data_IF_740059673397
#
_entry.id   IF_740059673397
#
_cell.length_a   1.000
_cell.length_b   1.000
_cell.length_c   1.000
_cell.angle_alpha   90.00
_cell.angle_beta   90.00
_cell.angle_gamma   90.00
#
_symmetry.space_group_name_H-M   'P 1'
#
loop_
_entity.id
_entity.type
_entity.pdbx_description
1 polymer ?
#
# COMPACT_ATOMS: atom_id res chain seq x y z
N UNK A 1 -12.65 -0.69 -17.78
CA UNK A 1 -12.76 -2.31 -17.23
C UNK A 1 -13.13 -2.50 -18.31
N UNK A 2 -11.78 -4.09 -18.91
CA UNK A 2 -11.83 -4.90 -19.69
C UNK A 2 -12.32 -6.29 -19.35
N UNK A 3 -13.52 -6.88 -20.21
CA UNK A 3 -13.94 -7.69 -19.93
C UNK A 3 -13.70 -9.27 -21.08
N UNK A 4 -13.19 -9.96 -20.29
CA UNK A 4 -12.79 -11.23 -21.69
C UNK A 4 -13.84 -12.06 -21.28
N UNK A 5 -14.82 -12.17 -22.94
CA UNK A 5 -15.69 -13.26 -22.91
C UNK A 5 -15.76 -13.52 -24.43
N UNK A 6 -16.24 -15.08 -24.32
CA UNK A 6 -16.46 -15.16 -25.56
C UNK A 6 -17.91 -14.70 -26.43
N UNK A 7 -18.70 -14.54 -25.23
CA UNK A 7 -20.54 -13.70 -25.73
C UNK A 7 -20.74 -13.14 -24.76
N UNK A 8 -22.00 -11.69 -25.53
CA UNK A 8 -22.14 -11.21 -24.68
C UNK A 8 -23.59 -11.73 -23.77
N UNK A 9 -23.03 -11.87 -22.51
CA UNK A 9 -24.52 -13.07 -21.89
C UNK A 9 -25.39 -11.37 -21.24
N UNK A 10 -26.44 -12.08 -21.00
CA UNK A 10 -27.49 -10.56 -20.91
C UNK A 10 -27.46 -10.22 -19.61
N UNK A 11 -26.08 -11.41 -18.74
CA UNK A 11 -26.11 -10.22 -17.46
C UNK A 11 -25.22 -9.56 -17.65
N UNK A 12 -24.00 -9.21 -18.82
CA UNK A 12 -22.63 -8.68 -19.13
C UNK A 12 -23.89 -7.35 -19.79
N UNK A 13 -24.52 -7.79 -20.87
CA UNK A 13 -25.34 -6.70 -21.34
C UNK A 13 -26.07 -5.54 -20.27
N UNK A 14 -26.75 -6.27 -19.53
CA UNK A 14 -27.16 -5.67 -18.21
C UNK A 14 -26.60 -4.47 -17.02
N UNK A 15 -25.39 -5.11 -16.90
CA UNK A 15 -24.09 -4.95 -16.53
C UNK A 15 -23.77 -3.47 -16.82
N UNK A 16 -22.89 -3.83 -18.69
CA UNK A 16 -22.42 -2.51 -19.49
C UNK A 16 -23.29 -1.39 -19.64
N UNK A 17 -25.05 -1.93 -20.00
CA UNK A 17 -26.23 -1.10 -20.07
C UNK A 17 -26.05 0.27 -18.84
N UNK A 18 -25.97 -0.30 -17.68
CA UNK A 18 -26.31 0.37 -16.02
C UNK A 18 -24.97 1.14 -15.96
N UNK A 19 -23.90 0.40 -16.16
CA UNK A 19 -22.40 1.15 -16.26
C UNK A 19 -22.66 2.45 -17.46
N UNK A 20 -23.16 2.79 -18.66
CA UNK A 20 -23.19 3.26 -19.47
C UNK A 20 -24.24 4.68 -18.90
N UNK A 21 -25.29 4.09 -18.72
CA UNK A 21 -26.30 4.65 -18.06
C UNK A 21 -26.15 5.45 -16.94
N UNK A 22 -25.62 5.30 -15.96
CA UNK A 22 -24.17 6.38 -14.80
C UNK A 22 -23.82 6.97 -15.69
N UNK A 23 -22.65 6.35 -16.19
CA UNK A 23 -21.89 7.27 -16.67
C UNK A 23 -22.24 8.59 -17.29
N UNK A 24 -22.87 8.59 -18.19
CA UNK A 24 -23.75 9.44 -18.77
C UNK A 24 -24.18 10.16 -17.93
N UNK A 25 -24.90 10.26 -16.80
CA UNK A 25 -25.23 11.63 -16.05
C UNK A 25 -24.18 11.88 -15.23
N UNK A 26 -23.36 11.18 -14.81
CA UNK A 26 -22.27 11.46 -14.22
C UNK A 26 -21.34 12.58 -14.84
N UNK A 27 -21.25 12.41 -15.82
CA UNK A 27 -20.69 13.18 -17.31
C UNK A 27 -21.64 14.87 -17.42
N UNK A 28 -22.92 14.32 -17.56
CA UNK A 28 -23.46 15.91 -17.40
C UNK A 28 -23.71 16.39 -16.21
N UNK A 29 -23.70 16.12 -15.01
CA UNK A 29 -24.08 16.42 -13.79
C UNK A 29 -22.50 16.99 -13.94
N UNK A 30 -20.93 16.25 -14.14
CA UNK A 30 -19.62 17.09 -13.94
C UNK A 30 -19.84 18.62 -14.97
N UNK A 31 -20.48 18.38 -16.15
CA UNK A 31 -20.23 19.47 -16.98
C UNK A 31 -21.20 20.74 -16.46
N UNK A 32 -22.52 20.79 -16.25
CA UNK A 32 -23.07 21.55 -15.74
C UNK A 32 -22.41 22.21 -14.15
N UNK A 33 -21.30 21.54 -13.91
CA UNK A 33 -21.09 21.82 -12.54
C UNK A 33 -19.52 22.26 -12.57
N UNK A 34 -19.14 22.29 -13.38
CA UNK A 34 -17.85 22.74 -13.79
C UNK A 34 -16.60 21.21 -13.23
N UNK A 35 -17.10 20.19 -12.83
CA UNK A 35 -16.30 19.06 -11.81
C UNK A 35 -15.45 18.87 -12.78
N UNK A 36 -14.38 18.61 -12.45
CA UNK A 36 -13.58 18.12 -13.19
C UNK A 36 -12.90 16.71 -12.54
N UNK A 37 -12.98 15.71 -13.34
CA UNK A 37 -12.89 13.95 -12.14
C UNK A 37 -11.03 14.50 -11.62
N UNK A 38 -11.16 13.76 -10.44
CA UNK A 38 -10.06 13.74 -10.05
C UNK A 38 -9.95 12.03 -9.05
N UNK A 39 -9.10 11.45 -9.16
CA UNK A 39 -8.75 10.61 -8.20
C UNK A 39 -8.27 10.85 -7.09
N UNK A 40 -9.78 10.06 -5.88
CA UNK A 40 -9.17 10.49 -4.26
C UNK A 40 -7.54 9.91 -4.19
N UNK A 41 -6.81 10.79 -3.79
CA UNK A 41 -5.71 10.59 -3.04
C UNK A 41 -5.64 10.48 -1.40
N UNK A 42 -6.37 9.16 -0.73
CA UNK A 42 -6.16 8.66 0.64
C UNK A 42 -4.47 8.76 1.12
N UNK A 43 -4.40 9.68 2.06
CA UNK A 43 -2.96 10.01 2.64
C UNK A 43 -3.31 8.53 3.73
N UNK A 44 -2.24 7.79 4.18
CA UNK A 44 -2.43 6.38 5.01
C UNK A 44 -2.93 7.14 6.33
N UNK A 45 -2.50 8.55 6.45
CA UNK A 45 -2.40 9.47 7.96
C UNK A 45 -4.29 9.73 7.77
N UNK A 46 -4.69 9.70 6.52
CA UNK A 46 -6.06 10.24 6.63
C UNK A 46 -7.22 8.70 7.15
N UNK A 47 -6.48 7.63 6.80
CA UNK A 47 -7.43 6.71 7.04
C UNK A 47 -7.12 6.27 8.44
N UNK A 48 -5.80 6.48 8.82
CA UNK A 48 -5.41 6.16 10.28
C UNK A 48 -5.94 7.37 10.99
N UNK A 49 -6.58 8.85 10.80
CA UNK A 49 -7.14 9.93 11.40
C UNK A 49 -8.53 9.28 11.16
N UNK A 50 -9.34 8.39 10.91
CA UNK A 50 -10.04 8.58 10.54
C UNK A 50 -10.48 7.38 11.78
N UNK A 51 -9.78 6.43 11.53
CA UNK A 51 -9.08 5.04 13.02
C UNK A 51 -9.22 5.93 14.01
N UNK A 52 -7.87 6.94 14.22
CA UNK A 52 -7.58 6.90 15.67
C UNK A 52 -7.76 8.24 16.26
N UNK A 53 -9.65 8.56 16.12
CA UNK A 53 -10.51 9.24 17.00
C UNK A 53 -10.40 8.67 17.95
N UNK A 54 -9.97 7.21 18.08
CA UNK A 54 -9.49 6.37 19.06
C UNK A 54 -8.70 6.26 20.05
N UNK A 55 -7.69 6.10 19.48
CA UNK A 55 -6.49 6.16 20.37
C UNK A 55 -5.17 7.55 20.33
N UNK A 56 -5.08 8.29 21.20
CA UNK A 56 -3.74 9.30 21.10
C UNK A 56 -2.97 9.07 21.78
N UNK A 57 -1.54 9.22 21.23
CA UNK A 57 -0.57 9.73 21.62
C UNK A 57 0.96 8.63 21.42
N UNK A 58 1.77 9.00 20.66
CA UNK A 58 3.06 8.47 20.19
C UNK A 58 4.24 9.62 20.52
N UNK A 59 5.39 9.70 21.02
CA UNK A 59 6.27 10.85 20.80
C UNK A 59 7.60 10.16 20.37
N UNK A 60 8.68 10.26 19.73
CA UNK A 60 9.79 9.95 19.14
C UNK A 60 10.87 9.42 20.31
N UNK A 61 11.43 8.35 20.19
CA UNK A 61 12.99 8.04 20.85
C UNK A 61 13.80 7.46 19.28
N UNK A 62 14.89 8.10 19.11
CA UNK A 62 15.99 8.08 19.86
C UNK A 62 16.73 6.15 19.31
N UNK A 63 17.57 6.82 17.92
CA UNK A 63 18.34 5.38 17.11
C UNK A 63 18.91 4.77 18.28
N UNK A 64 19.05 3.15 18.03
CA UNK A 64 20.55 2.39 18.80
C UNK A 64 21.12 1.33 17.70
N UNK A 65 21.78 1.70 16.69
CA UNK A 65 22.33 0.61 16.21
C UNK A 65 22.18 -0.95 16.28
N UNK A 66 21.16 -2.18 15.89
CA UNK A 66 21.29 -2.87 16.55
C UNK A 66 22.20 -3.83 15.14
N UNK A 67 23.02 -4.95 15.09
CA UNK A 67 23.83 -5.36 14.36
C UNK A 67 23.35 -6.72 14.10
N UNK A 68 22.64 -6.73 12.24
CA UNK A 68 21.72 -8.55 12.23
C UNK A 68 22.70 -9.11 12.03
N UNK A 69 23.14 -10.26 12.04
CA UNK A 69 23.64 -11.55 11.92
C UNK A 69 23.34 -11.52 10.58
N UNK A 70 24.85 -11.12 9.58
CA UNK A 70 24.73 -11.88 8.43
C UNK A 70 25.13 -13.40 8.67
N UNK A 71 24.43 -14.15 7.82
CA UNK A 71 24.81 -15.68 7.95
C UNK A 71 25.75 -15.99 6.24
N UNK A 72 26.82 -15.83 6.48
CA UNK A 72 26.93 -15.76 4.50
C UNK A 72 26.80 -17.16 4.10
N UNK A 73 25.98 -17.97 4.20
CA UNK A 73 25.98 -19.00 3.43
C UNK A 73 24.27 -19.14 2.47
N UNK A 74 23.89 -18.32 2.74
CA UNK A 74 22.39 -17.79 2.26
C UNK A 74 22.69 -16.83 1.51
N UNK A 75 22.12 -16.76 -0.05
CA UNK A 75 21.99 -16.39 -1.49
C UNK A 75 21.40 -14.62 -0.50
N UNK A 76 21.73 -13.61 -1.06
CA UNK A 76 21.56 -12.52 -0.91
C UNK A 76 19.82 -12.21 -1.08
N UNK A 77 19.59 -13.09 -2.15
CA UNK A 77 17.17 -12.99 -1.84
C UNK A 77 16.90 -13.69 -0.71
N UNK A 78 17.74 -14.82 -0.42
CA UNK A 78 17.15 -15.82 0.90
C UNK A 78 17.30 -14.52 1.94
N UNK A 79 18.45 -14.19 2.29
CA UNK A 79 18.57 -12.97 3.18
C UNK A 79 17.78 -11.72 3.32
N UNK A 80 17.62 -10.88 2.55
CA UNK A 80 16.34 -10.21 2.11
C UNK A 80 15.07 -10.75 2.44
N UNK A 81 14.63 -11.72 2.20
CA UNK A 81 13.61 -12.67 2.52
C UNK A 81 13.51 -12.73 4.47
N UNK A 82 14.39 -13.04 4.64
CA UNK A 82 14.81 -13.25 6.14
C UNK A 82 14.14 -11.87 7.12
N UNK A 83 15.35 -10.59 6.66
CA UNK A 83 14.73 -9.51 6.83
C UNK A 83 13.54 -9.59 7.18
N UNK A 84 13.05 -9.48 6.05
CA UNK A 84 11.80 -8.99 5.45
C UNK A 84 10.93 -9.48 6.63
N UNK A 85 11.05 -10.90 7.41
CA UNK A 85 10.15 -11.63 7.92
C UNK A 85 10.49 -10.97 9.33
N UNK A 86 11.56 -11.15 9.86
CA UNK A 86 11.84 -10.05 10.67
C UNK A 86 11.66 -8.73 11.13
N UNK A 87 11.48 -8.12 9.94
CA UNK A 87 11.13 -6.29 10.20
C UNK A 87 9.40 -6.68 10.40
N UNK A 88 8.97 -7.22 10.24
CA UNK A 88 7.20 -7.82 10.15
C UNK A 88 6.59 -7.98 11.62
N UNK A 89 7.72 -9.21 12.11
CA UNK A 89 7.86 -9.56 13.49
C UNK A 89 7.90 -8.16 14.45
N UNK A 90 8.93 -7.74 14.03
CA UNK A 90 9.75 -6.04 15.06
C UNK A 90 7.91 -5.25 15.01
N UNK A 91 7.57 -4.92 13.77
CA UNK A 91 6.21 -3.96 13.82
C UNK A 91 5.25 -4.59 14.42
N UNK A 92 5.01 -5.90 13.73
CA UNK A 92 3.96 -6.44 15.11
C UNK A 92 4.25 -6.64 16.48
N UNK A 93 5.18 -6.52 16.89
CA UNK A 93 5.81 -6.03 18.64
C UNK A 93 5.58 -5.06 18.37
N UNK A 94 5.72 -4.26 17.57
CA UNK A 94 5.71 -2.36 18.37
C UNK A 94 6.70 -2.00 18.68
N UNK A 95 7.86 -2.67 18.02
CA UNK A 95 9.24 -2.26 17.97
C UNK A 95 9.39 -1.94 16.34
N UNK A 96 8.91 -0.67 16.34
CA UNK A 96 9.16 -0.05 15.16
C UNK A 96 10.74 0.66 15.07
N UNK A 97 11.60 1.06 15.96
CA UNK A 97 13.07 1.37 15.34
C UNK A 97 13.43 0.40 15.05
N UNK A 98 13.40 -0.84 15.30
CA UNK A 98 14.11 -2.10 15.20
C UNK A 98 13.71 -2.52 13.59
N UNK A 99 12.34 -2.42 13.10
CA UNK A 99 11.81 -2.51 12.02
C UNK A 99 12.61 -1.28 10.70
N UNK A 100 12.63 -0.22 11.42
CA UNK A 100 13.10 1.04 10.81
C UNK A 100 14.71 0.81 10.33
N UNK A 101 15.33 0.16 11.73
CA UNK A 101 16.65 -0.07 10.88
C UNK A 101 16.77 -1.24 10.43
N UNK A 102 16.30 -2.43 9.94
CA UNK A 102 16.12 -3.48 9.33
C UNK A 102 15.31 -3.32 7.95
N UNK A 103 14.36 -1.99 8.27
CA UNK A 103 13.92 -1.54 6.55
C UNK A 103 15.72 -1.48 5.79
N UNK A 104 15.91 -0.35 6.64
CA UNK A 104 17.19 -0.02 6.10
C UNK A 104 18.43 -0.07 5.65
N UNK A 105 18.43 -1.82 6.71
CA UNK A 105 19.31 -2.19 5.76
C UNK A 105 19.14 -3.32 4.42
N UNK A 106 17.78 -3.57 4.44
CA UNK A 106 17.29 -4.09 3.18
C UNK A 106 17.32 -3.11 2.10
N UNK A 107 17.31 -1.89 2.07
CA UNK A 107 17.23 -1.24 0.81
C UNK A 107 19.17 -1.05 0.59
N UNK A 108 19.52 -0.96 1.51
CA UNK A 108 21.49 -0.74 1.28
C UNK A 108 21.53 -2.55 0.64
N UNK A 109 21.24 -3.62 1.09
CA UNK A 109 21.27 -4.89 0.27
C UNK A 109 19.98 -4.77 -0.79
N UNK A 110 19.64 -4.07 -1.14
CA UNK A 110 18.97 -4.11 -2.80
C UNK A 110 19.53 -2.96 -3.21
N UNK A 111 20.48 -2.10 -3.07
CA UNK A 111 20.47 -0.85 -4.20
C UNK A 111 22.36 -1.22 -4.44
N UNK A 112 23.10 -2.04 -3.39
CA UNK A 112 24.34 -3.26 -4.06
C UNK A 112 24.18 -3.53 -5.15
N UNK A 113 23.17 -3.46 -5.84
CA UNK A 113 22.58 -4.23 -6.50
C UNK A 113 22.71 -3.72 -8.26
N UNK A 114 23.03 -2.60 -8.23
CA UNK A 114 23.38 -1.32 -9.48
C UNK A 114 24.77 -1.42 -9.42
#
# INVERSE_FOLDING_TARGET
>A
VIMYASTRTKSIERAVKESLRRRARQLEYNAEHGITPESIRKSTEKVMLATEVADSKRRPGKETEEVFPINPDLSRADMIVALEDEMLKAANELEFERAASIRDRIFELRSESI
#
